data_IF_747617068381
#
_entry.id   IF_747617068381
#
_cell.length_a   1.000
_cell.length_b   1.000
_cell.length_c   1.000
_cell.angle_alpha   90.00
_cell.angle_beta   90.00
_cell.angle_gamma   90.00
#
_symmetry.space_group_name_H-M   'P 1'
#
loop_
_entity.id
_entity.type
_entity.pdbx_description
1 polymer ?
#
# COMPACT_ATOMS: atom_id res chain seq x y z
N UNK A 1 -2.31 7.93 22.26
CA UNK A 1 -1.88 7.36 21.09
C UNK A 1 -2.57 8.12 19.63
N UNK A 2 -2.12 8.61 18.74
CA UNK A 2 -2.68 9.28 17.63
C UNK A 2 -4.10 8.59 17.44
N UNK A 3 -5.05 9.91 16.72
CA UNK A 3 -6.02 9.37 16.38
C UNK A 3 -5.87 8.64 15.21
N UNK A 4 -6.70 7.55 14.94
CA UNK A 4 -6.46 6.89 13.67
C UNK A 4 -7.94 7.07 12.65
N UNK A 5 -8.17 8.38 11.94
CA UNK A 5 -8.72 8.39 10.67
C UNK A 5 -9.29 7.38 9.97
N UNK A 6 -10.55 7.52 9.56
CA UNK A 6 -11.32 6.19 8.64
C UNK A 6 -11.14 7.49 7.17
N UNK A 7 -11.66 6.95 6.47
CA UNK A 7 -11.83 7.64 5.29
C UNK A 7 -13.32 8.60 5.30
N UNK A 8 -13.74 8.13 6.48
CA UNK A 8 -15.19 9.50 6.79
C UNK A 8 -14.98 10.26 7.50
N UNK A 9 -14.00 9.76 8.43
CA UNK A 9 -12.99 11.12 9.22
C UNK A 9 -12.34 11.72 8.96
N UNK A 10 -11.38 11.25 7.96
CA UNK A 10 -9.97 12.22 7.39
C UNK A 10 -10.13 13.39 6.61
N UNK A 11 -9.60 14.48 6.92
CA UNK A 11 -9.96 15.48 5.92
C UNK A 11 -8.55 16.06 5.78
N UNK A 12 -8.60 16.09 4.06
CA UNK A 12 -7.22 16.34 3.61
C UNK A 12 -6.85 17.57 3.83
N UNK A 13 -8.12 18.81 3.43
CA UNK A 13 -7.45 20.18 4.04
C UNK A 13 -6.91 20.41 5.37
N UNK A 14 -7.30 19.64 6.41
CA UNK A 14 -7.18 19.87 7.49
C UNK A 14 -4.95 19.76 8.05
N UNK A 15 -4.85 18.61 7.01
CA UNK A 15 -3.07 18.55 6.98
C UNK A 15 -2.30 19.67 6.71
N UNK A 16 -1.40 20.16 7.34
CA UNK A 16 -0.64 20.91 7.37
C UNK A 16 0.65 20.73 6.97
N UNK A 17 1.93 21.28 6.04
CA UNK A 17 3.72 21.19 6.11
C UNK A 17 4.22 22.09 6.62
N UNK A 18 5.40 21.13 7.02
CA UNK A 18 6.43 22.00 8.00
C UNK A 18 7.35 22.45 6.61
N UNK A 19 8.34 23.02 7.73
CA UNK A 19 9.43 23.86 6.40
C UNK A 19 10.33 22.60 6.24
N UNK A 20 10.98 23.00 5.04
CA UNK A 20 12.07 22.10 4.54
C UNK A 20 13.13 21.15 5.35
N UNK A 21 13.04 20.64 5.56
CA UNK A 21 14.32 19.96 6.09
C UNK A 21 15.12 18.44 5.46
N UNK A 22 16.17 18.47 5.98
CA UNK A 22 17.22 17.56 5.48
C UNK A 22 17.45 16.10 6.36
N UNK A 23 17.07 14.91 5.88
CA UNK A 23 17.69 13.74 6.48
C UNK A 23 19.00 13.58 6.46
N UNK A 24 18.88 12.28 7.60
CA UNK A 24 20.57 12.34 7.72
C UNK A 24 21.75 11.99 6.32
N UNK A 25 21.12 11.69 5.21
CA UNK A 25 21.63 11.72 4.30
C UNK A 25 21.23 12.92 3.34
N UNK A 26 21.34 14.02 3.87
CA UNK A 26 21.21 15.27 3.01
C UNK A 26 20.02 15.39 1.85
N UNK A 27 18.93 13.98 2.29
CA UNK A 27 17.82 14.27 1.30
C UNK A 27 16.65 15.33 1.65
N UNK A 28 15.90 15.96 0.85
CA UNK A 28 15.33 16.92 1.22
C UNK A 28 13.54 16.28 1.69
N UNK A 29 12.81 16.78 2.57
CA UNK A 29 12.08 16.17 2.99
C UNK A 29 10.97 17.38 3.44
N UNK A 30 9.22 17.35 3.65
CA UNK A 30 8.48 18.15 4.31
C UNK A 30 7.82 17.25 5.51
N UNK A 31 8.06 17.60 6.56
CA UNK A 31 7.01 16.81 7.54
C UNK A 31 5.74 17.35 7.30
N UNK A 32 4.65 16.42 7.79
CA UNK A 32 3.20 16.83 8.31
C UNK A 32 3.18 17.40 9.67
N UNK A 33 2.62 18.35 10.04
CA UNK A 33 2.36 19.08 10.75
C UNK A 33 0.93 19.57 11.66
N UNK A 34 0.68 19.66 12.50
CA UNK A 34 -0.16 20.33 13.14
C UNK A 34 -0.58 21.41 13.26
N UNK A 35 -1.84 22.11 13.15
CA UNK A 35 -2.01 23.57 13.16
C UNK A 35 -0.73 24.94 14.03
N UNK A 36 -0.32 24.12 14.96
CA UNK A 36 0.83 24.82 15.67
C UNK A 36 2.07 24.70 14.78
N UNK A 37 2.42 23.97 14.00
CA UNK A 37 3.58 23.82 13.42
C UNK A 37 4.49 22.80 14.05
N UNK A 38 3.80 21.89 14.86
CA UNK A 38 4.30 20.70 16.02
C UNK A 38 3.99 19.74 14.45
N UNK A 39 5.41 18.14 14.45
CA UNK A 39 5.42 17.64 13.74
C UNK A 39 4.06 16.12 14.32
N UNK A 40 3.23 15.95 13.44
CA UNK A 40 2.47 15.42 13.65
C UNK A 40 2.42 13.80 12.65
N UNK A 41 1.63 13.11 13.17
CA UNK A 41 1.74 11.77 12.83
C UNK A 41 0.16 11.50 12.29
N UNK A 42 -0.55 11.19 10.64
CA UNK A 42 -1.57 10.84 10.53
C UNK A 42 -1.82 9.80 9.99
N UNK A 43 -2.25 8.71 10.44
CA UNK A 43 -2.76 7.60 10.45
C UNK A 43 -4.12 7.31 9.66
N UNK A 44 -4.46 6.60 8.77
CA UNK A 44 -5.49 6.05 8.11
C UNK A 44 -5.99 4.18 8.35
N UNK A 45 -6.72 4.54 8.55
CA UNK A 45 -7.48 3.00 8.45
C UNK A 45 -8.71 3.34 6.80
N UNK A 46 -7.47 1.89 5.86
CA UNK A 46 -8.22 1.56 4.56
C UNK A 46 -9.73 0.62 4.82
N UNK A 47 -10.75 0.88 4.43
CA UNK A 47 -11.42 -0.47 4.06
C UNK A 47 -11.05 -1.67 3.86
N UNK A 48 -11.70 -2.55 3.67
CA UNK A 48 -11.57 -3.77 3.29
C UNK A 48 -11.05 -3.44 1.38
N UNK A 49 -9.91 -3.88 1.19
CA UNK A 49 -9.56 -3.66 -0.39
C UNK A 49 -8.43 -4.93 -0.73
N UNK A 50 -8.90 -5.35 -2.29
CA UNK A 50 -8.10 -6.50 -2.50
C UNK A 50 -6.84 -6.48 -2.73
N UNK A 51 -6.37 -7.07 -2.52
CA UNK A 51 -4.56 -7.84 -2.47
C UNK A 51 -4.09 -8.58 -3.60
N UNK A 52 -4.27 -7.69 -4.90
CA UNK A 52 -4.33 -8.75 -6.05
C UNK A 52 -3.23 -9.73 -6.04
N UNK A 53 -1.63 -9.44 -5.82
CA UNK A 53 -0.25 -9.06 -5.87
C UNK A 53 0.17 -9.89 -4.60
N UNK A 54 -0.43 -9.74 -3.53
CA UNK A 54 -0.04 -10.23 -2.49
C UNK A 54 1.03 -9.38 -1.86
N UNK A 55 1.83 -9.42 -0.81
CA UNK A 55 2.86 -8.43 -0.44
C UNK A 55 4.32 -8.46 -0.97
N UNK A 56 4.68 -7.90 -1.88
CA UNK A 56 6.09 -7.67 -2.81
C UNK A 56 6.98 -7.09 -1.99
N UNK A 57 8.36 -7.84 -2.04
CA UNK A 57 9.47 -7.51 -1.77
C UNK A 57 10.43 -7.12 -3.22
N UNK A 58 10.86 -6.13 -2.27
CA UNK A 58 11.63 -5.03 -3.24
C UNK A 58 13.02 -5.61 -2.33
N UNK A 59 14.25 -6.12 -3.58
CA UNK A 59 15.70 -6.47 -3.49
C UNK A 59 15.95 -5.79 -4.78
N UNK A 60 17.64 -5.28 -4.42
CA UNK A 60 18.24 -5.05 -5.51
C UNK A 60 19.05 -6.09 -6.83
N UNK A 61 19.01 -7.43 -5.81
CA UNK A 61 19.70 -8.39 -6.76
C UNK A 61 18.25 -9.29 -5.95
N UNK A 62 18.38 -10.79 -7.13
CA UNK A 62 17.30 -11.45 -6.77
C UNK A 62 17.61 -12.55 -5.49
N UNK A 63 19.07 -12.34 -5.57
CA UNK A 63 19.76 -13.26 -4.07
C UNK A 63 19.71 -12.28 -2.74
N UNK A 64 19.39 -11.36 -2.74
CA UNK A 64 19.65 -10.32 -1.54
C UNK A 64 18.72 -10.49 -0.71
N UNK A 65 18.50 -10.32 0.44
CA UNK A 65 17.65 -10.10 1.07
C UNK A 65 16.33 -8.95 0.83
N UNK A 66 15.71 -9.00 0.89
CA UNK A 66 14.74 -7.16 0.66
C UNK A 66 14.80 -6.59 1.60
N UNK A 67 15.01 -5.33 0.48
CA UNK A 67 15.36 -3.86 0.70
C UNK A 67 13.99 -3.01 1.64
N UNK A 68 12.77 -3.89 1.40
CA UNK A 68 11.67 -3.31 1.98
C UNK A 68 10.61 -3.98 1.64
N UNK A 69 9.23 -4.07 1.39
CA UNK A 69 8.38 -4.35 1.02
C UNK A 69 7.18 -3.64 0.95
N UNK A 70 6.23 -4.02 -0.13
CA UNK A 70 4.92 -3.24 -0.47
C UNK A 70 3.64 -3.62 -0.26
N UNK A 71 2.58 -2.85 -0.68
CA UNK A 71 1.00 -3.66 -0.55
C UNK A 71 0.50 -2.40 -1.25
N UNK A 72 0.26 -3.45 -2.80
CA UNK A 72 -0.83 -2.74 -3.79
C UNK A 72 -2.03 -3.05 -3.80
N UNK A 73 -2.74 -2.02 -3.21
CA UNK A 73 -4.41 -1.81 -2.89
C UNK A 73 -4.85 -1.87 -3.91
N UNK A 74 -6.15 -2.88 -4.30
CA UNK A 74 -6.88 -2.37 -5.26
C UNK A 74 -8.23 -2.15 -5.20
N UNK A 75 -8.80 -0.62 -6.25
CA UNK A 75 -9.58 0.03 -6.30
C UNK A 75 -11.19 -0.79 -6.54
N UNK A 76 -10.50 -2.30 -6.92
CA UNK A 76 -12.11 -2.98 -7.66
C UNK A 76 -13.40 -2.95 -7.27
N UNK A 77 -14.12 -2.73 -7.73
CA UNK A 77 -15.70 -2.27 -7.32
C UNK A 77 -16.22 -1.31 -6.27
N UNK A 78 -14.99 -0.27 -6.66
CA UNK A 78 -14.85 0.78 -6.22
C UNK A 78 -16.72 1.90 -6.10
N UNK A 79 -16.76 1.73 -7.61
CA UNK A 79 -18.12 2.13 -8.14
C UNK A 79 -19.47 1.78 -7.34
N UNK A 80 -19.44 0.56 -6.35
CA UNK A 80 -20.67 -0.13 -5.89
C UNK A 80 -20.14 0.37 -4.75
N UNK A 81 -19.02 0.23 -3.73
CA UNK A 81 -18.67 -0.13 -2.57
C UNK A 81 -18.37 1.47 -1.78
N UNK A 82 -19.25 2.15 -0.81
CA UNK A 82 -19.47 3.13 -0.40
C UNK A 82 -18.20 3.94 0.50
N UNK A 83 -17.52 2.96 0.95
CA UNK A 83 -16.23 3.52 2.04
C UNK A 83 -14.81 2.86 1.14
N UNK A 84 -14.93 2.36 -0.11
CA UNK A 84 -13.89 2.32 -1.05
C UNK A 84 -14.12 3.35 -1.73
N UNK A 85 -15.32 3.70 -2.12
CA UNK A 85 -15.30 5.14 -3.35
C UNK A 85 -14.80 6.30 -2.20
N UNK A 86 -15.21 6.52 -1.16
CA UNK A 86 -15.05 7.45 -0.51
C UNK A 86 -13.64 7.55 -0.16
N UNK A 87 -12.92 6.60 0.09
CA UNK A 87 -11.36 6.47 0.02
C UNK A 87 -11.10 7.28 -1.40
N UNK A 88 -11.16 6.61 -2.01
CA UNK A 88 -11.13 6.95 -3.91
C UNK A 88 -10.72 8.62 -3.86
N UNK A 89 -12.19 9.14 -3.38
CA UNK A 89 -12.31 10.45 -3.58
C UNK A 89 -11.45 11.28 -2.42
N UNK A 90 -11.13 11.03 -0.99
CA UNK A 90 -10.27 11.16 -0.38
C UNK A 90 -8.86 11.23 -0.48
N UNK A 91 -8.32 10.51 -1.43
CA UNK A 91 -6.75 10.39 -1.61
C UNK A 91 -6.70 11.14 -2.87
N UNK A 92 -7.42 11.50 -3.62
CA UNK A 92 -7.93 12.76 -4.68
C UNK A 92 -7.69 13.94 -4.58
N UNK A 93 -8.37 13.98 -3.20
CA UNK A 93 -8.73 15.57 -2.74
C UNK A 93 -7.55 15.91 -1.96
N UNK A 94 -6.57 14.74 -1.20
CA UNK A 94 -5.63 14.92 -0.33
C UNK A 94 -4.50 14.85 -1.58
N UNK A 95 -4.21 14.43 -2.71
CA UNK A 95 -3.19 14.77 -3.76
C UNK A 95 -3.50 16.63 -4.03
N UNK A 96 -4.86 16.87 -4.37
CA UNK A 96 -4.70 17.80 -5.02
C UNK A 96 -4.30 19.03 -3.76
N UNK A 97 -4.89 18.77 -2.61
CA UNK A 97 -4.29 20.07 -1.42
C UNK A 97 -2.97 19.86 -1.32
N UNK A 98 -1.55 18.77 -1.28
CA UNK A 98 -0.87 18.68 -1.68
C UNK A 98 0.12 19.69 -3.03
N UNK A 99 -0.05 19.27 -3.57
CA UNK A 99 0.10 20.43 -5.11
C UNK A 99 -0.37 21.64 -5.14
N UNK A 100 -1.24 21.95 -4.64
CA UNK A 100 -1.83 23.47 -3.98
C UNK A 100 -0.94 23.80 -2.88
N UNK A 101 -0.77 23.30 -2.11
CA UNK A 101 0.48 23.50 -0.91
C UNK A 101 1.80 23.54 -1.54
N UNK A 102 2.28 23.09 -2.85
CA UNK A 102 3.63 22.70 -3.01
C UNK A 102 3.41 24.25 -4.25
N UNK A 103 2.36 24.54 -4.68
CA UNK A 103 2.57 25.63 -5.79
C UNK A 103 2.78 26.77 -5.26
N UNK A 104 2.31 26.90 -3.68
CA UNK A 104 2.21 27.85 -3.08
C UNK A 104 3.44 28.40 -2.28
N UNK A 105 3.91 27.10 -1.83
CA UNK A 105 4.83 27.02 -1.34
C UNK A 105 6.63 26.56 -2.43
N UNK A 106 6.26 26.97 -3.47
CA UNK A 106 7.39 26.60 -4.82
C UNK A 106 8.73 27.01 -5.14
N UNK A 107 8.97 28.12 -4.24
CA UNK A 107 9.76 28.54 -4.37
C UNK A 107 11.12 28.00 -3.05
N UNK A 108 10.20 27.68 -2.03
CA UNK A 108 10.95 27.54 -0.46
C UNK A 108 11.16 25.50 -1.05
N UNK A 109 9.91 24.91 -1.32
CA UNK A 109 10.14 23.68 -1.82
C UNK A 109 11.38 23.26 -3.00
N UNK A 110 11.34 23.62 -3.69
CA UNK A 110 11.79 23.33 -5.17
C UNK A 110 12.94 24.75 -5.61
N UNK A 111 13.26 25.47 -4.48
CA UNK A 111 14.45 26.68 -5.26
C UNK A 111 13.71 27.30 -6.05
N UNK A 112 12.90 27.02 -6.99
CA UNK A 112 12.18 28.52 -7.72
C UNK A 112 10.75 27.98 -7.84
N UNK A 113 10.16 29.07 -8.84
CA UNK A 113 8.85 29.01 -8.53
C UNK A 113 8.64 27.84 -9.96
N UNK A 114 7.59 26.93 -10.17
CA UNK A 114 7.10 26.11 -10.81
C UNK A 114 5.71 26.20 -10.53
N UNK A 115 5.25 26.31 -12.87
CA UNK A 115 3.66 25.92 -12.69
C UNK A 115 3.08 25.02 -12.45
N UNK A 116 1.90 25.25 -11.85
CA UNK A 116 1.17 23.88 -11.44
C UNK A 116 1.04 22.59 -12.58
N UNK A 117 1.02 23.01 -13.72
CA UNK A 117 1.35 21.93 -14.85
C UNK A 117 2.24 21.24 -14.42
N UNK A 118 3.41 21.89 -14.09
CA UNK A 118 4.39 21.00 -14.18
C UNK A 118 5.11 20.72 -12.60
N UNK A 119 4.41 21.14 -11.50
CA UNK A 119 3.96 20.30 -10.38
C UNK A 119 3.35 18.67 -10.60
N UNK A 120 2.13 19.13 -11.24
CA UNK A 120 1.11 18.03 -11.62
C UNK A 120 1.76 16.47 -11.97
N UNK A 121 2.74 17.02 -13.18
CA UNK A 121 3.44 16.15 -14.02
C UNK A 121 4.54 15.34 -13.38
N UNK A 122 5.09 15.88 -12.32
CA UNK A 122 6.08 15.52 -11.60
C UNK A 122 5.81 14.87 -9.99
N UNK A 123 4.49 15.04 -10.33
CA UNK A 123 4.03 14.80 -8.67
C UNK A 123 3.64 12.79 -9.01
N UNK A 124 3.80 12.23 -7.54
CA UNK A 124 3.34 11.24 -7.33
C UNK A 124 2.27 10.63 -7.03
N UNK A 125 1.12 10.54 -8.18
CA UNK A 125 0.01 10.40 -7.26
C UNK A 125 -0.32 9.07 -6.32
N UNK A 126 -1.20 9.33 -5.05
CA UNK A 126 -1.42 7.99 -4.15
C UNK A 126 -2.04 6.59 -5.01
N UNK A 127 -3.05 7.87 -6.22
CA UNK A 127 -4.13 6.72 -6.84
C UNK A 127 -3.42 6.87 -8.08
N UNK A 128 -3.06 5.24 -8.49
CA UNK A 128 -2.33 5.02 -9.95
C UNK A 128 -3.71 4.69 -10.75
N UNK A 129 -4.21 5.36 -11.92
CA UNK A 129 -5.14 5.03 -12.78
C UNK A 129 -4.30 4.50 -13.81
N UNK A 130 -5.15 3.40 -14.34
CA UNK A 130 -4.54 2.50 -15.33
C UNK A 130 -5.10 3.79 -16.93
N UNK A 131 -4.29 3.81 -17.45
CA UNK A 131 -4.92 5.02 -19.12
C UNK A 131 -5.63 4.31 -19.76
N UNK A 132 -5.57 2.93 -19.85
CA UNK A 132 -6.58 2.20 -20.80
C UNK A 132 -7.66 1.62 -20.29
N UNK A 133 -8.08 2.28 -18.66
CA UNK A 133 -8.76 1.68 -17.97
C UNK A 133 -9.58 0.21 -18.42
N UNK A 134 -8.69 -0.51 -18.26
CA UNK A 134 -8.45 -2.56 -18.19
C UNK A 134 -8.40 -2.26 -16.82
N UNK A 135 -7.61 -2.06 -15.73
CA UNK A 135 -7.45 -2.49 -14.42
C UNK A 135 -8.05 -1.26 -13.19
N UNK A 136 -8.24 -1.50 -12.70
CA UNK A 136 -9.20 -0.72 -11.66
C UNK A 136 -7.64 -0.30 -10.72
N UNK A 137 -8.32 1.37 -10.15
CA UNK A 137 -7.13 1.84 -9.67
C UNK A 137 -6.44 1.00 -8.80
N UNK A 138 -5.00 1.69 -8.36
CA UNK A 138 -4.55 1.23 -7.16
C UNK A 138 -3.70 2.21 -6.48
N UNK A 139 -3.87 1.41 -5.49
CA UNK A 139 -2.89 2.41 -4.16
C UNK A 139 -1.77 1.79 -3.43
N UNK A 140 -0.78 2.32 -3.54
CA UNK A 140 0.60 1.56 -2.90
C UNK A 140 0.69 1.75 -1.32
N UNK A 141 1.36 1.69 -0.39
CA UNK A 141 1.94 1.14 1.08
C UNK A 141 2.61 0.47 0.73
N UNK A 142 3.93 0.96 1.89
CA UNK A 142 5.21 0.57 1.97
C UNK A 142 5.11 -0.41 3.24
N UNK A 143 6.26 -0.98 3.58
CA UNK A 143 6.64 -2.01 4.92
C UNK A 143 7.86 -1.28 4.92
N UNK A 144 8.48 -0.67 6.10
CA UNK A 144 9.60 -0.60 6.12
C UNK A 144 10.19 -1.67 6.80
N UNK A 145 11.55 -1.91 6.58
CA UNK A 145 12.37 -2.74 7.49
C UNK A 145 13.00 -2.35 8.71
N UNK A 146 12.71 -2.68 9.73
CA UNK A 146 13.63 -2.45 11.10
C UNK A 146 14.19 -3.71 11.60
N UNK A 147 15.92 -3.49 11.89
CA UNK A 147 16.63 -4.56 12.09
C UNK A 147 16.47 -5.80 11.21
N UNK A 148 16.57 -5.65 10.08
CA UNK A 148 16.23 -6.82 8.67
C UNK A 148 14.98 -7.26 8.92
N UNK A 149 13.81 -7.05 9.70
CA UNK A 149 12.56 -7.34 9.42
C UNK A 149 11.25 -6.44 9.39
N UNK A 150 10.39 -6.91 8.39
CA UNK A 150 9.24 -6.29 8.55
C UNK A 150 8.91 -5.26 9.74
N UNK A 151 8.56 -3.83 9.39
CA UNK A 151 8.52 -3.29 10.66
C UNK A 151 6.60 -2.82 10.41
N UNK A 152 5.90 -4.12 10.44
CA UNK A 152 4.20 -3.75 10.55
C UNK A 152 3.41 -5.74 11.29
N UNK A 153 2.50 -5.19 11.26
CA UNK A 153 2.00 -6.28 12.25
C UNK A 153 1.12 -6.59 11.06
N UNK A 154 0.79 -8.04 11.19
CA UNK A 154 -0.40 -8.74 10.14
C UNK A 154 -0.76 -9.47 11.29
N UNK A 155 -1.54 -9.40 10.90
CA UNK A 155 -3.23 -10.37 11.23
C UNK A 155 -4.03 -11.10 10.33
N UNK A 156 -4.36 -12.60 10.51
CA UNK A 156 -4.77 -13.30 9.94
C UNK A 156 -6.57 -13.29 10.25
N UNK A 157 -7.71 -14.38 9.60
CA UNK A 157 -8.73 -13.64 10.01
C UNK A 157 -9.57 -14.19 10.91
N UNK A 158 -8.85 -14.82 12.17
CA UNK A 158 -9.03 -15.01 13.29
C UNK A 158 -8.20 -13.70 14.06
N UNK A 159 -7.65 -13.31 13.51
CA UNK A 159 -7.05 -12.35 14.27
C UNK A 159 -5.42 -12.46 14.94
N UNK A 160 -5.03 -14.16 14.61
CA UNK A 160 -3.66 -14.79 15.21
C UNK A 160 -2.28 -13.81 14.24
N UNK A 161 -1.21 -13.75 14.89
CA UNK A 161 -0.17 -12.56 14.28
C UNK A 161 0.24 -13.91 13.32
N UNK A 162 0.61 -13.83 11.88
CA UNK A 162 0.95 -14.23 11.03
C UNK A 162 2.28 -13.82 10.61
N UNK A 163 3.75 -13.96 9.26
CA UNK A 163 4.29 -13.32 8.80
C UNK A 163 3.85 -12.49 7.39
N UNK A 164 4.51 -11.86 6.83
CA UNK A 164 4.17 -10.83 5.36
C UNK A 164 4.27 -11.90 4.39
N UNK A 165 4.54 -12.92 4.54
CA UNK A 165 5.17 -14.33 3.31
C UNK A 165 3.94 -14.79 3.88
N UNK A 166 3.32 -15.01 4.84
CA UNK A 166 1.63 -16.11 4.90
C UNK A 166 0.80 -15.32 4.15
N UNK A 167 0.60 -13.67 3.79
CA UNK A 167 -0.66 -13.32 3.80
C UNK A 167 -0.87 -13.44 1.89
N UNK A 168 -2.08 -14.53 1.82
CA UNK A 168 -2.02 -14.78 0.73
C UNK A 168 -2.15 -13.75 -0.86
N UNK A 169 -1.74 -14.21 -2.08
CA UNK A 169 -2.20 -13.53 -3.46
C UNK A 169 -4.06 -13.34 -3.53
N UNK A 170 -4.06 -12.04 -3.54
CA UNK A 170 -6.00 -12.07 -4.02
C UNK A 170 -6.62 -12.13 -2.93
N UNK A 171 -5.79 -11.87 -1.01
CA UNK A 171 -6.69 -11.72 -0.41
C UNK A 171 -7.19 -10.00 -0.27
N UNK A 172 -8.72 -10.69 0.81
CA UNK A 172 -9.09 -8.83 1.11
C UNK A 172 -8.27 -8.79 2.64
N UNK A 173 -7.65 -6.93 2.70
CA UNK A 173 -7.24 -6.89 3.46
C UNK A 173 -7.77 -5.36 4.01
N UNK A 174 -8.03 -5.45 5.52
CA UNK A 174 -7.42 -3.92 5.97
C UNK A 174 -6.02 -3.54 6.41
N UNK A 175 -6.12 -2.14 6.16
CA UNK A 175 -4.68 -1.45 6.63
C UNK A 175 -5.04 0.10 6.99
N UNK A 176 -4.14 -0.48 8.69
CA UNK A 176 -3.60 0.76 9.07
C UNK A 176 -2.31 1.51 8.56
N UNK A 177 -2.33 2.94 7.74
CA UNK A 177 -1.24 3.01 7.50
C UNK A 177 -0.74 4.90 7.87
N UNK A 178 0.01 5.01 7.89
CA UNK A 178 0.47 6.72 8.31
C UNK A 178 0.94 7.19 6.82
N UNK A 179 0.70 8.36 7.02
CA UNK A 179 1.14 9.49 5.97
C UNK A 179 2.30 9.82 6.14
N UNK A 180 3.47 9.44 5.03
CA UNK A 180 4.89 10.11 5.38
C UNK A 180 5.40 11.37 5.00
N UNK A 181 6.13 11.52 5.11
CA UNK A 181 6.70 13.07 5.08
C UNK A 181 6.64 13.33 3.35
N UNK A 182 6.48 14.76 2.83
CA UNK A 182 6.77 14.57 1.53
C UNK A 182 8.30 14.86 1.46
N UNK A 183 8.51 13.42 0.19
CA UNK A 183 10.18 13.18 -0.83
C UNK A 183 9.85 13.77 -1.94
N UNK A 184 11.07 13.96 -1.90
CA UNK A 184 11.71 14.45 -3.86
C UNK A 184 13.20 13.70 -3.83
N UNK A 185 12.90 13.03 -5.44
CA UNK A 185 14.07 13.23 -6.10
C UNK A 185 14.66 14.01 -7.01
N UNK A 186 15.81 14.00 -7.19
CA UNK A 186 16.16 14.27 -8.70
C UNK A 186 15.94 16.17 -8.32
N UNK A 187 16.37 17.00 -7.10
CA UNK A 187 16.44 18.12 -7.24
C UNK A 187 14.35 18.35 -7.52
N UNK A 188 13.47 17.54 -7.20
CA UNK A 188 12.07 17.73 -7.71
C UNK A 188 11.60 17.57 -9.10
N UNK A 189 12.66 16.34 -9.56
CA UNK A 189 12.30 15.66 -10.95
C UNK A 189 11.03 15.12 -10.92
N UNK A 190 10.83 13.87 -9.65
CA UNK A 190 9.85 13.65 -8.88
C UNK A 190 9.68 13.88 -7.33
N UNK A 191 8.31 13.97 -7.04
CA UNK A 191 7.65 14.01 -5.64
C UNK A 191 6.55 13.56 -5.11
N UNK A 192 6.61 13.86 -3.70
CA UNK A 192 4.95 12.91 -3.27
C UNK A 192 5.15 12.68 -1.87
N UNK A 193 3.98 11.59 -1.46
CA UNK A 193 4.14 11.07 -0.57
C UNK A 193 3.88 9.91 -0.28
N UNK A 194 4.40 9.23 0.72
CA UNK A 194 4.03 7.61 0.39
C UNK A 194 3.46 7.37 2.21
N UNK A 195 2.07 6.18 1.76
CA UNK A 195 1.48 5.29 2.94
C UNK A 195 2.75 4.33 3.20
N UNK A 196 2.93 4.77 4.88
CA UNK A 196 3.97 3.47 5.69
C UNK A 196 2.62 2.78 6.64
N UNK A 197 2.80 1.41 6.05
CA UNK A 197 1.67 0.48 6.35
C UNK A 197 2.51 0.32 7.94
N UNK A 198 1.29 0.13 8.80
CA UNK A 198 1.62 -0.18 10.29
C UNK A 198 0.84 -1.26 10.85
N UNK A 199 -0.14 -1.96 10.06
CA UNK A 199 -0.87 -3.03 10.51
C UNK A 199 -1.67 -3.19 9.61
N UNK A 200 -1.48 -5.03 9.15
CA UNK A 200 -2.61 -5.38 8.32
C UNK A 200 -3.68 -6.37 8.69
N UNK A 201 -4.86 -6.60 8.49
CA UNK A 201 -5.80 -7.27 8.79
C UNK A 201 -5.99 -7.89 7.59
N UNK A 202 -5.96 -9.60 7.44
CA UNK A 202 -6.67 -10.59 6.38
C UNK A 202 -8.01 -10.58 7.01
N UNK A 203 -9.13 -9.94 5.85
CA UNK A 203 -10.55 -10.00 6.12
C UNK A 203 -11.08 -11.48 5.69
N UNK A 204 -10.17 -11.87 4.46
CA UNK A 204 -10.91 -12.81 3.21
C UNK A 204 -9.56 -13.50 2.52
N UNK A 205 -9.71 -14.76 2.61
CA UNK A 205 -8.63 -15.42 1.99
C UNK A 205 -9.23 -15.73 0.47
N UNK A 206 -8.53 -15.82 -0.38
CA UNK A 206 -8.89 -16.14 -1.68
C UNK A 206 -9.34 -18.05 -1.75
N UNK A 207 -10.25 -18.12 -2.37
CA UNK A 207 -11.26 -19.00 -2.28
C UNK A 207 -10.31 -19.80 -3.60
N UNK A 208 -9.22 -20.75 -3.28
CA UNK A 208 -8.48 -22.18 -3.83
C UNK A 208 -9.19 -23.36 -3.52
N UNK A 209 -9.50 -24.30 -4.67
CA UNK A 209 -9.43 -25.82 -4.90
C UNK A 209 -8.24 -26.00 -3.78
N UNK A 210 -8.60 -26.68 -3.27
CA UNK A 210 -7.46 -27.01 -1.88
C UNK A 210 -7.14 -29.29 -2.33
N UNK A 211 -8.26 -29.06 -2.79
CA UNK A 211 -8.20 -30.57 -2.91
C UNK A 211 -8.45 -31.13 -4.30
N UNK A 212 -8.22 -32.62 -4.49
CA UNK A 212 -8.60 -33.26 -5.89
C UNK A 212 -10.33 -32.78 -6.41
N UNK A 213 -10.66 -31.93 -7.52
CA UNK A 213 -11.53 -31.18 -7.78
C UNK A 213 -12.13 -32.35 -9.31
N UNK A 214 -11.39 -32.59 -9.77
CA UNK A 214 -11.92 -33.19 -11.06
C UNK A 214 -13.06 -33.83 -11.41
N UNK A 215 -13.53 -33.93 -11.74
CA UNK A 215 -14.90 -35.01 -12.09
C UNK A 215 -14.39 -35.45 -13.43
N UNK A 216 -14.41 -37.05 -13.22
CA UNK A 216 -14.53 -38.04 -14.13
C UNK A 216 -15.36 -38.01 -15.12
N UNK A 217 -15.24 -37.16 -16.67
CA UNK A 217 -15.81 -37.77 -17.61
C UNK A 217 -17.01 -38.94 -18.12
N UNK A 218 -18.07 -39.37 -18.60
CA UNK A 218 -18.30 -40.24 -18.72
C UNK A 218 -17.57 -41.07 -19.46
N UNK A 219 -17.07 -42.49 -19.05
CA UNK A 219 -16.29 -43.47 -19.47
C UNK A 219 -14.86 -43.79 -19.28
N UNK A 220 -14.57 -43.22 -18.08
CA UNK A 220 -13.12 -42.97 -17.63
C UNK A 220 -13.17 -43.78 -16.37
N UNK A 221 -12.96 -44.83 -16.34
CA UNK A 221 -13.12 -45.70 -15.11
C UNK A 221 -11.74 -45.34 -14.43
N UNK A 222 -11.97 -44.92 -13.18
CA UNK A 222 -11.08 -45.02 -11.77
C UNK A 222 -10.30 -45.96 -11.77
N UNK A 223 -9.24 -45.77 -12.65
CA UNK A 223 -8.28 -46.98 -12.04
C UNK A 223 -7.80 -47.44 -10.30
N UNK A 224 -8.17 -48.41 -9.88
CA UNK A 224 -8.07 -48.29 -8.40
C UNK A 224 -6.33 -48.21 -8.38
N UNK A 225 -6.36 -47.12 -7.36
CA UNK A 225 -4.61 -46.84 -6.75
C UNK A 225 -4.11 -48.23 -6.05
N UNK A 226 -3.88 -49.32 -6.42
CA UNK A 226 -2.67 -50.25 -5.53
C UNK A 226 -1.98 -50.01 -4.47
N UNK A 227 -2.14 -49.82 -3.83
CA UNK A 227 -1.69 -50.09 -2.46
C UNK A 227 -0.84 -51.01 -2.35
N UNK A 228 0.09 -51.29 -2.91
CA UNK A 228 0.75 -52.44 -2.17
C UNK A 228 2.02 -52.46 -1.59
N UNK A 229 2.00 -53.43 -0.07
CA UNK A 229 2.89 -52.63 0.84
C UNK A 229 4.09 -53.30 0.25
N UNK A 230 5.17 -52.49 0.07
CA UNK A 230 6.42 -53.03 -0.31
C UNK A 230 6.97 -54.26 1.26
N UNK A 231 6.95 -55.17 0.69
CA UNK A 231 7.67 -56.06 1.71
C UNK A 231 9.12 -55.89 1.42
N UNK A 232 9.63 -55.47 2.65
CA UNK A 232 11.46 -55.67 2.69
C UNK A 232 11.59 -57.48 3.08
N UNK A 233 12.46 -57.41 2.25
CA UNK A 233 13.27 -58.77 2.28
C UNK A 233 14.55 -58.85 2.38
N UNK A 234 15.17 -59.24 3.42
CA UNK A 234 16.38 -59.50 3.75
C UNK A 234 18.24 -58.54 2.87
#
# INVERSE_FOLDING_TARGET
MAPIYTAKTFEPAAINFGPVEKNKMGGKFIPIVDKNGTKTKVTLQFPAMNLPFGISAYRDRPENDPMSYSVDLSFRGYETNENTLLLFNKLTEFDNHLIDAAYANSVAWFGKQKSRELLEDTYRKLTKVDPSGKYAPMTKTKISLRNGKPNVQVFDTDKSNISVEDVPRGATVKVIAEIGSVWFIGSGTSWGVTFQALQLLVTEKPNKMTDFAFVSEDGEEDAPVSTEPMFDSE
#
